data_IF_210184284903
#
_entry.id   IF_210184284903
#
_cell.length_a   1.000
_cell.length_b   1.000
_cell.length_c   1.000
_cell.angle_alpha   90.00
_cell.angle_beta   90.00
_cell.angle_gamma   90.00
#
_symmetry.space_group_name_H-M   'P 1'
#
loop_
_entity.id
_entity.type
_entity.pdbx_description
1 polymer ?
#
# COMPACT_ATOMS: atom_id res chain seq x y z
N UNK A 1 71.64 19.15 2.21
CA UNK A 1 71.69 19.26 3.63
C UNK A 1 71.60 17.54 4.49
N UNK A 2 72.90 17.97 4.94
CA UNK A 2 73.08 16.43 5.69
C UNK A 2 72.81 16.49 7.21
N UNK A 3 73.20 14.92 7.46
CA UNK A 3 73.32 14.22 9.04
C UNK A 3 72.37 13.55 9.09
N UNK A 4 72.50 12.12 8.99
CA UNK A 4 73.41 11.14 10.28
C UNK A 4 73.12 11.10 11.43
N UNK A 5 72.45 9.60 11.96
CA UNK A 5 73.34 8.92 12.73
C UNK A 5 72.22 7.46 12.71
N UNK A 6 72.66 6.66 12.66
CA UNK A 6 73.82 5.27 13.09
C UNK A 6 73.51 5.18 14.33
N UNK A 7 73.38 3.99 14.83
CA UNK A 7 74.12 2.63 15.53
C UNK A 7 73.33 1.52 16.28
N UNK A 8 73.31 0.40 15.88
CA UNK A 8 74.02 -0.73 15.73
C UNK A 8 74.36 -0.97 17.63
N UNK A 9 74.26 -1.85 18.16
CA UNK A 9 74.36 -3.27 18.12
C UNK A 9 73.98 -3.59 19.87
N UNK A 10 74.45 -5.07 20.49
CA UNK A 10 74.54 -5.85 20.42
C UNK A 10 74.04 -7.19 21.38
N UNK A 11 73.69 -8.30 21.53
CA UNK A 11 74.02 -9.01 21.77
C UNK A 11 73.77 -9.41 23.24
N UNK A 12 72.57 -10.57 23.39
CA UNK A 12 72.84 -11.89 24.36
C UNK A 12 72.84 -11.99 25.99
N UNK A 13 72.10 -12.87 26.19
CA UNK A 13 72.14 -14.21 27.47
C UNK A 13 71.10 -14.82 27.83
N UNK A 14 71.45 -16.37 27.83
CA UNK A 14 70.71 -17.28 27.27
C UNK A 14 71.56 -17.68 28.95
N UNK A 15 70.36 -17.89 30.06
CA UNK A 15 70.47 -19.20 31.48
C UNK A 15 69.27 -19.80 31.55
N UNK A 16 69.88 -21.38 31.46
CA UNK A 16 68.63 -22.09 31.42
C UNK A 16 69.22 -22.60 33.32
N UNK A 17 68.16 -22.65 33.94
CA UNK A 17 68.50 -23.31 35.06
C UNK A 17 66.55 -24.08 35.73
N UNK A 18 66.63 -25.24 35.32
CA UNK A 18 66.06 -26.15 35.46
C UNK A 18 65.57 -26.23 37.48
N UNK A 19 64.23 -26.66 37.61
CA UNK A 19 63.35 -27.76 38.90
C UNK A 19 62.72 -27.40 39.55
N UNK A 20 61.81 -28.16 39.24
CA UNK A 20 60.87 -29.30 40.00
C UNK A 20 59.71 -28.23 40.90
N UNK A 21 58.41 -28.05 40.45
CA UNK A 21 57.22 -29.04 41.43
C UNK A 21 55.87 -29.54 40.91
N UNK A 22 55.72 -30.79 41.00
CA UNK A 22 54.46 -31.43 40.64
C UNK A 22 53.14 -30.69 41.73
N UNK A 23 52.25 -29.98 40.62
CA UNK A 23 51.16 -29.94 41.42
C UNK A 23 49.79 -29.75 40.03
N UNK A 24 48.85 -31.09 40.18
CA UNK A 24 47.89 -31.23 39.12
C UNK A 24 47.03 -29.45 39.48
N UNK A 25 47.26 -28.64 38.98
CA UNK A 25 46.19 -27.60 38.31
C UNK A 25 45.23 -28.63 37.25
N UNK A 26 43.86 -29.30 38.15
CA UNK A 26 43.18 -29.50 37.65
C UNK A 26 41.82 -28.65 38.17
N UNK A 27 42.06 -27.41 37.50
CA UNK A 27 40.34 -26.42 37.59
C UNK A 27 40.95 -25.32 36.29
N UNK A 28 40.81 -25.21 35.22
CA UNK A 28 40.97 -23.93 34.48
C UNK A 28 40.21 -23.91 33.08
N UNK A 29 38.49 -24.97 33.41
CA UNK A 29 38.21 -24.95 32.61
C UNK A 29 36.24 -24.89 32.64
N UNK A 30 35.88 -24.12 33.60
CA UNK A 30 34.81 -23.88 34.29
C UNK A 30 34.79 -21.83 34.19
N UNK A 31 35.64 -21.39 33.45
CA UNK A 31 35.45 -20.10 33.52
C UNK A 31 34.78 -19.11 32.20
N UNK A 32 35.10 -20.32 30.94
CA UNK A 32 34.53 -19.71 29.91
C UNK A 32 33.27 -19.56 29.57
N UNK A 33 32.64 -20.73 30.12
CA UNK A 33 31.23 -20.92 29.67
C UNK A 33 30.24 -19.92 30.71
N UNK A 34 30.82 -19.13 31.80
CA UNK A 34 30.52 -18.10 32.50
C UNK A 34 30.13 -16.66 32.03
N UNK A 35 30.77 -16.46 30.76
CA UNK A 35 30.93 -15.28 30.56
C UNK A 35 29.87 -14.99 29.63
N UNK A 36 30.21 -15.87 28.32
CA UNK A 36 29.02 -15.88 27.69
C UNK A 36 27.79 -16.15 27.64
N UNK A 37 27.23 -16.92 28.79
CA UNK A 37 25.88 -17.03 29.58
C UNK A 37 25.49 -15.61 29.95
N UNK A 38 26.37 -15.00 30.87
CA UNK A 38 26.09 -13.61 30.95
C UNK A 38 25.88 -13.08 30.39
N UNK A 39 26.73 -12.80 28.97
CA UNK A 39 26.74 -11.48 27.93
C UNK A 39 25.72 -12.06 27.23
N UNK A 40 24.90 -12.92 27.41
CA UNK A 40 23.62 -13.42 26.66
C UNK A 40 22.37 -12.59 27.20
N UNK A 41 22.15 -12.57 28.65
CA UNK A 41 21.61 -12.53 29.61
C UNK A 41 21.46 -10.77 29.46
N UNK A 42 22.64 -9.69 29.64
CA UNK A 42 22.74 -8.66 29.61
C UNK A 42 22.24 -7.60 27.61
N UNK A 43 22.69 -9.11 26.93
CA UNK A 43 22.14 -8.80 25.08
C UNK A 43 20.49 -8.73 25.38
N UNK A 44 19.98 -9.69 25.97
CA UNK A 44 18.52 -9.80 26.03
C UNK A 44 17.63 -8.62 26.58
N UNK A 45 18.51 -7.66 28.11
CA UNK A 45 18.25 -6.59 28.33
C UNK A 45 18.33 -5.44 27.64
N UNK A 46 19.11 -5.38 26.37
CA UNK A 46 19.63 -4.03 25.76
C UNK A 46 18.37 -3.62 25.03
N UNK A 47 17.32 -2.68 25.43
CA UNK A 47 16.34 -2.11 24.80
C UNK A 47 16.72 -1.68 23.21
N UNK A 48 15.52 -2.22 22.57
CA UNK A 48 15.76 -2.42 20.97
C UNK A 48 16.20 -1.20 20.28
N UNK A 49 16.68 -1.78 18.77
CA UNK A 49 16.95 -0.17 17.91
C UNK A 49 16.07 0.70 18.40
N UNK A 50 17.53 1.80 18.86
CA UNK A 50 16.72 3.30 19.28
C UNK A 50 16.40 3.67 17.64
N UNK A 51 15.21 3.83 17.46
CA UNK A 51 14.68 4.39 16.23
C UNK A 51 14.79 5.79 16.70
N UNK A 52 14.93 6.36 17.48
CA UNK A 52 14.85 7.80 17.58
C UNK A 52 16.45 8.18 17.74
N UNK A 53 17.44 7.41 17.39
CA UNK A 53 18.79 7.65 17.11
C UNK A 53 18.70 8.72 15.88
N UNK A 54 19.56 9.77 15.89
CA UNK A 54 19.85 10.86 14.77
C UNK A 54 20.00 9.81 14.15
N UNK A 55 19.97 10.23 12.83
CA UNK A 55 20.97 10.16 11.48
C UNK A 55 22.40 10.10 11.70
N UNK A 56 23.63 9.56 12.51
CA UNK A 56 25.22 10.04 12.60
C UNK A 56 25.81 10.11 11.46
N UNK A 57 25.52 9.17 10.40
CA UNK A 57 26.21 9.36 9.32
C UNK A 57 25.93 10.71 8.24
N UNK A 58 26.66 11.07 7.74
CA UNK A 58 26.45 12.27 6.74
C UNK A 58 25.58 11.67 5.23
N UNK A 59 25.37 10.21 5.35
CA UNK A 59 24.46 9.97 4.05
C UNK A 59 23.22 9.70 4.74
N UNK A 60 22.90 9.39 5.75
CA UNK A 60 21.65 9.63 6.00
C UNK A 60 20.58 10.89 6.84
N UNK A 61 22.19 11.37 6.89
CA UNK A 61 21.23 13.28 7.41
C UNK A 61 20.87 13.85 6.13
N UNK A 62 21.48 13.63 4.88
CA UNK A 62 21.14 14.00 3.53
C UNK A 62 20.31 13.27 2.71
N UNK A 63 19.66 12.36 3.24
CA UNK A 63 18.69 11.49 3.16
C UNK A 63 17.11 11.87 3.74
N UNK A 64 17.30 12.20 5.41
CA UNK A 64 16.93 12.54 5.51
C UNK A 64 15.91 13.65 5.09
N UNK A 65 16.87 15.15 5.43
CA UNK A 65 16.57 16.10 4.15
C UNK A 65 16.03 16.35 3.03
N UNK A 66 16.70 15.57 2.20
CA UNK A 66 15.85 15.07 1.00
C UNK A 66 14.33 14.93 1.17
N UNK A 67 14.17 13.99 2.33
CA UNK A 67 12.94 13.42 2.23
C UNK A 67 11.94 14.52 3.22
N UNK A 68 12.22 15.12 3.65
CA UNK A 68 11.63 16.41 4.69
C UNK A 68 11.06 17.63 3.57
N UNK A 69 12.56 17.81 2.56
CA UNK A 69 12.25 19.20 1.56
C UNK A 69 10.75 18.10 0.45
N UNK A 70 11.34 16.85 0.06
CA UNK A 70 9.93 16.69 -1.31
C UNK A 70 8.95 16.70 -0.14
N UNK A 71 8.35 15.80 1.21
CA UNK A 71 7.40 16.14 1.94
C UNK A 71 6.81 17.78 2.19
N UNK A 72 7.42 18.67 2.53
CA UNK A 72 7.31 20.11 2.39
C UNK A 72 6.54 20.45 1.00
N UNK A 73 7.32 20.30 0.07
CA UNK A 73 7.09 20.47 -1.89
C UNK A 73 5.52 20.04 -2.05
N UNK A 74 5.58 18.66 -1.42
CA UNK A 74 4.43 17.83 -1.92
C UNK A 74 3.17 18.25 -0.60
N UNK A 75 3.07 18.85 0.53
CA UNK A 75 2.31 19.15 1.26
C UNK A 75 1.74 20.82 0.27
N UNK A 76 2.66 21.34 0.06
CA UNK A 76 2.83 22.69 -0.04
C UNK A 76 1.48 22.39 -1.87
N UNK A 77 2.25 21.41 -2.26
CA UNK A 77 1.35 20.95 -3.87
C UNK A 77 -0.12 20.48 -3.51
N UNK A 78 -0.22 19.62 -2.47
CA UNK A 78 -1.56 19.44 -1.92
C UNK A 78 -2.66 20.19 -1.51
N UNK A 79 -1.78 21.16 -0.98
CA UNK A 79 -2.68 22.40 -0.09
C UNK A 79 -3.06 23.34 -1.90
N UNK A 80 -2.10 23.70 -2.36
CA UNK A 80 -2.14 24.27 -3.73
C UNK A 80 -3.76 23.99 -4.43
N UNK A 81 -3.62 22.15 -4.65
CA UNK A 81 -4.41 21.48 -5.38
C UNK A 81 -5.42 21.77 -4.69
N UNK A 82 -6.23 21.18 -3.41
CA UNK A 82 -7.42 21.44 -2.77
C UNK A 82 -7.93 23.32 -2.61
N UNK A 83 -6.97 23.91 -3.18
CA UNK A 83 -7.10 24.91 -3.63
C UNK A 83 -7.91 25.23 -4.29
N UNK A 84 -8.80 26.41 -4.47
CA UNK A 84 -9.57 26.44 -5.85
C UNK A 84 -8.88 26.57 -7.41
N UNK A 85 -8.09 25.95 -7.01
CA UNK A 85 -6.92 25.83 -8.56
C UNK A 85 -7.74 24.55 -9.57
N UNK A 86 -8.11 25.16 -10.88
CA UNK A 86 -8.57 24.12 -11.65
C UNK A 86 -7.63 22.80 -11.65
N UNK A 87 -8.58 21.84 -11.79
CA UNK A 87 -8.27 20.16 -12.30
C UNK A 87 -8.53 20.02 -13.37
N UNK A 88 -9.60 20.52 -14.46
CA UNK A 88 -9.85 20.39 -15.21
C UNK A 88 -10.52 21.39 -15.60
N UNK A 89 -10.15 21.70 -16.97
CA UNK A 89 -10.91 22.76 -18.23
C UNK A 89 -11.57 22.50 -19.40
N UNK A 90 -12.64 23.19 -19.42
CA UNK A 90 -13.46 23.12 -20.88
C UNK A 90 -12.76 23.67 -21.68
N UNK A 91 -13.29 23.20 -23.15
CA UNK A 91 -12.85 24.01 -24.50
C UNK A 91 -12.96 25.32 -24.23
N UNK A 92 -14.71 25.55 -23.90
CA UNK A 92 -15.16 26.82 -24.00
C UNK A 92 -14.27 27.69 -22.33
N UNK A 93 -13.65 27.31 -21.97
CA UNK A 93 -12.34 27.81 -20.65
C UNK A 93 -13.28 27.67 -19.29
N UNK A 94 -14.49 26.68 -19.21
CA UNK A 94 -14.77 27.03 -17.62
C UNK A 94 -14.00 26.04 -17.19
N UNK A 95 -13.72 26.23 -15.75
CA UNK A 95 -13.07 25.48 -14.72
C UNK A 95 -13.62 25.03 -13.70
N UNK A 96 -13.31 23.31 -13.93
CA UNK A 96 -13.37 22.37 -12.75
C UNK A 96 -12.69 22.82 -11.30
N UNK A 97 -13.08 22.64 -10.31
CA UNK A 97 -12.21 22.56 -9.05
C UNK A 97 -12.83 21.02 -8.92
N UNK A 98 -11.74 20.75 -7.58
CA UNK A 98 -12.37 19.30 -6.39
C UNK A 98 -13.91 19.81 -5.89
N UNK A 99 -13.92 21.02 -5.85
CA UNK A 99 -15.07 21.58 -5.11
C UNK A 99 -16.16 21.82 -5.43
N UNK A 100 -16.31 22.19 -6.80
CA UNK A 100 -17.21 22.78 -7.74
C UNK A 100 -17.34 22.40 -9.15
N UNK A 101 -18.25 21.95 -10.25
CA UNK A 101 -18.49 22.17 -11.30
C UNK A 101 -18.20 23.64 -12.14
N UNK A 102 -18.13 23.01 -13.35
CA UNK A 102 -17.90 24.41 -14.12
C UNK A 102 -19.16 25.25 -14.13
N UNK A 103 -20.65 25.20 -13.43
CA UNK A 103 -21.26 25.83 -13.10
C UNK A 103 -20.78 26.67 -12.21
N UNK A 104 -20.21 26.79 -11.31
CA UNK A 104 -20.22 26.67 -10.03
C UNK A 104 -21.02 25.96 -8.92
N UNK A 105 -21.58 24.91 -9.08
CA UNK A 105 -22.12 23.72 -8.31
C UNK A 105 -21.77 23.29 -7.50
N UNK A 106 -21.69 23.18 -5.97
CA UNK A 106 -20.91 22.21 -5.50
C UNK A 106 -21.22 20.67 -5.79
N UNK A 107 -20.11 19.98 -5.60
CA UNK A 107 -20.67 18.54 -6.09
C UNK A 107 -21.47 17.59 -4.78
N UNK A 108 -21.50 18.32 -3.80
CA UNK A 108 -22.66 17.62 -2.84
C UNK A 108 -23.88 18.13 -3.67
N UNK A 109 -24.42 19.10 -4.17
CA UNK A 109 -25.80 19.31 -4.98
C UNK A 109 -25.60 18.92 -6.18
N UNK A 110 -24.98 18.37 -6.99
CA UNK A 110 -25.10 17.24 -8.05
C UNK A 110 -25.70 16.88 -8.07
N UNK A 111 -26.72 16.61 -9.58
CA UNK A 111 -27.36 15.81 -9.66
C UNK A 111 -27.76 14.24 -10.06
N UNK A 112 -26.52 14.02 -10.31
CA UNK A 112 -25.82 12.75 -10.48
C UNK A 112 -25.22 12.51 -9.59
N UNK A 113 -25.57 11.43 -8.68
CA UNK A 113 -25.33 10.62 -7.66
C UNK A 113 -23.88 9.94 -7.63
N UNK A 114 -23.69 9.24 -8.68
CA UNK A 114 -22.53 8.38 -8.60
C UNK A 114 -21.21 9.66 -9.16
N UNK A 115 -21.40 10.59 -9.78
CA UNK A 115 -20.60 11.33 -9.93
C UNK A 115 -19.91 12.28 -8.90
N UNK A 116 -21.03 12.79 -7.94
CA UNK A 116 -21.04 13.15 -6.68
C UNK A 116 -20.32 12.46 -5.89
N UNK A 117 -20.80 11.59 -5.43
CA UNK A 117 -19.78 10.92 -4.60
C UNK A 117 -18.27 10.52 -5.39
N UNK A 118 -18.14 10.10 -6.06
CA UNK A 118 -16.51 9.96 -7.28
C UNK A 118 -16.28 11.46 -6.51
N UNK A 119 -16.76 12.44 -6.77
CA UNK A 119 -16.03 13.69 -6.50
C UNK A 119 -15.83 14.21 -4.87
N UNK A 120 -16.81 13.86 -4.23
CA UNK A 120 -16.45 13.27 -2.62
C UNK A 120 -15.44 12.97 -2.07
N UNK A 121 -15.17 11.75 -2.85
CA UNK A 121 -14.05 11.09 -2.54
C UNK A 121 -12.84 11.65 -2.59
N UNK A 122 -12.25 12.60 -3.93
CA UNK A 122 -11.73 13.19 -4.51
C UNK A 122 -10.94 13.97 -3.46
N UNK A 123 -12.44 15.00 -3.09
CA UNK A 123 -12.68 16.12 -1.55
C UNK A 123 -11.48 15.43 -0.58
N UNK A 124 -12.28 13.84 -0.29
CA UNK A 124 -11.93 13.66 1.21
C UNK A 124 -10.44 13.55 0.85
N UNK A 125 -9.93 12.51 -0.67
CA UNK A 125 -8.74 12.11 -0.18
C UNK A 125 -7.39 13.51 -0.69
N UNK A 126 -8.02 14.38 -1.55
CA UNK A 126 -7.22 15.68 -1.93
C UNK A 126 -6.86 16.12 -0.24
N UNK A 127 -8.17 16.03 0.75
CA UNK A 127 -7.68 16.86 2.63
C UNK A 127 -6.74 16.03 3.19
N UNK A 128 -6.96 14.51 3.08
CA UNK A 128 -5.98 13.64 3.56
C UNK A 128 -5.11 13.71 2.87
N UNK A 129 -4.69 14.03 1.85
CA UNK A 129 -3.38 13.69 1.48
C UNK A 129 -2.52 15.50 2.02
N UNK A 130 -3.40 16.38 2.00
CA UNK A 130 -2.30 17.03 2.30
C UNK A 130 -2.29 17.18 3.83
N UNK A 131 -3.08 16.48 4.60
CA UNK A 131 -2.58 16.47 6.20
C UNK A 131 -1.45 15.25 6.67
N UNK A 132 -1.83 14.23 5.81
CA UNK A 132 -0.53 13.54 6.07
C UNK A 132 0.73 13.68 5.20
N UNK A 133 0.74 14.49 4.53
CA UNK A 133 2.09 15.20 3.54
C UNK A 133 2.36 16.08 4.63
N UNK A 134 2.04 17.01 5.46
CA UNK A 134 2.49 17.58 6.73
C UNK A 134 2.95 16.96 7.63
N UNK A 135 1.90 15.76 8.33
CA UNK A 135 2.43 14.77 9.14
C UNK A 135 3.76 14.12 8.70
N UNK A 136 4.22 13.81 7.26
CA UNK A 136 5.04 13.29 7.21
C UNK A 136 6.53 14.27 7.12
N UNK A 137 5.97 15.90 6.59
CA UNK A 137 7.26 16.42 7.24
C UNK A 137 7.29 16.80 8.70
N UNK A 138 6.40 16.81 9.20
CA UNK A 138 6.92 17.05 10.54
C UNK A 138 7.54 15.80 11.53
N UNK A 139 7.48 14.57 10.64
CA UNK A 139 7.85 13.04 11.56
C UNK A 139 9.08 13.19 10.78
N UNK A 140 9.45 13.92 9.57
CA UNK A 140 10.90 13.42 9.33
C UNK A 140 11.19 15.04 10.09
N UNK A 141 11.14 16.28 10.12
CA UNK A 141 12.17 16.92 11.40
C UNK A 141 12.01 16.39 12.20
N UNK A 142 11.27 15.88 13.07
CA UNK A 142 11.51 15.11 14.43
C UNK A 142 12.16 14.40 14.50
N UNK A 143 12.42 13.40 13.66
CA UNK A 143 13.57 12.14 13.11
C UNK A 143 14.92 13.26 13.32
N UNK A 144 14.95 14.16 12.33
CA UNK A 144 16.28 14.72 12.56
C UNK A 144 16.81 15.19 13.79
N UNK A 145 15.99 15.68 14.79
CA UNK A 145 16.33 16.07 16.00
C UNK A 145 15.77 15.07 16.99
N UNK A 146 16.14 13.82 16.59
CA UNK A 146 16.78 12.66 17.58
C UNK A 146 15.33 12.72 18.85
N UNK A 147 13.92 13.49 18.29
CA UNK A 147 12.53 13.15 18.65
C UNK A 147 11.61 11.81 18.01
N UNK A 148 12.17 11.90 16.71
CA UNK A 148 11.05 11.35 15.95
C UNK A 148 11.36 9.71 16.35
N UNK A 149 10.23 9.30 15.21
CA UNK A 149 11.00 7.75 15.36
C UNK A 149 10.56 7.22 13.47
N UNK A 150 11.57 6.45 13.38
CA UNK A 150 11.68 5.80 11.51
C UNK A 150 10.43 5.61 11.18
N UNK A 151 9.91 4.05 11.99
CA UNK A 151 8.71 3.34 11.76
C UNK A 151 7.49 4.46 11.21
N UNK A 152 7.36 5.84 12.39
CA UNK A 152 6.33 6.36 12.05
C UNK A 152 6.42 7.13 11.06
N UNK A 153 7.71 7.97 10.44
CA UNK A 153 7.91 8.37 9.11
C UNK A 153 7.69 7.27 7.30
N UNK A 154 8.21 5.98 8.35
CA UNK A 154 7.68 4.96 6.41
C UNK A 154 6.65 4.99 7.08
N UNK A 155 6.02 5.01 8.02
CA UNK A 155 3.93 4.49 7.74
C UNK A 155 3.22 5.63 7.08
N UNK A 156 3.78 7.07 7.75
CA UNK A 156 2.61 7.81 7.31
C UNK A 156 3.49 8.46 5.43
N UNK A 157 4.67 8.00 5.18
CA UNK A 157 5.10 8.06 3.68
C UNK A 157 4.21 7.04 2.98
N UNK A 158 4.21 5.86 3.39
CA UNK A 158 3.76 4.93 2.45
C UNK A 158 2.24 5.16 2.48
N UNK A 159 1.70 5.46 3.32
CA UNK A 159 -0.18 5.93 3.43
C UNK A 159 -0.42 6.96 2.98
N UNK A 160 0.89 7.82 2.21
CA UNK A 160 0.76 9.26 2.06
C UNK A 160 0.63 8.68 0.33
N UNK A 161 1.57 8.07 -0.19
CA UNK A 161 1.68 8.04 -1.33
C UNK A 161 0.98 6.78 -1.84
N UNK A 162 -0.02 5.75 -1.10
CA UNK A 162 -1.31 5.38 -1.10
C UNK A 162 -2.48 6.21 -1.53
N UNK A 163 -2.83 7.09 -0.42
CA UNK A 163 -3.85 8.37 -0.67
C UNK A 163 -3.43 9.48 -2.21
N UNK A 164 -2.11 9.70 -2.25
CA UNK A 164 -1.75 10.68 -3.45
C UNK A 164 -2.28 9.73 -5.10
N UNK A 165 -2.03 8.78 -4.72
CA UNK A 165 -2.39 7.78 -6.13
C UNK A 165 -3.67 7.17 -6.29
N UNK A 166 -4.46 7.00 -5.12
CA UNK A 166 -5.55 6.81 -5.34
C UNK A 166 -6.58 8.48 -5.67
N UNK A 167 -6.26 9.41 -5.33
CA UNK A 167 -6.95 10.65 -5.58
C UNK A 167 -6.56 10.86 -6.89
N UNK A 168 -4.88 11.08 -7.68
CA UNK A 168 -4.76 11.16 -8.68
C UNK A 168 -5.51 10.06 -9.65
N UNK A 169 -5.72 8.77 -9.28
CA UNK A 169 -6.18 7.28 -10.21
C UNK A 169 -7.89 8.15 -10.56
N UNK A 170 -8.39 8.22 -8.96
CA UNK A 170 -9.92 8.90 -9.29
C UNK A 170 -9.97 9.59 -10.04
N UNK A 171 -9.15 11.21 -10.25
CA UNK A 171 -9.70 12.02 -11.66
C UNK A 171 -9.43 11.48 -12.87
N UNK A 172 -7.92 10.73 -13.09
CA UNK A 172 -8.02 9.53 -14.32
C UNK A 172 -9.30 8.97 -14.86
N UNK A 173 -10.04 8.37 -14.12
CA UNK A 173 -11.01 7.58 -14.36
C UNK A 173 -11.93 8.80 -14.32
N UNK A 174 -12.36 9.54 -13.70
CA UNK A 174 -13.19 10.58 -13.97
C UNK A 174 -13.06 11.07 -15.49
N UNK A 175 -11.55 11.51 -16.28
CA UNK A 175 -11.30 12.09 -17.40
C UNK A 175 -11.41 11.06 -18.48
N UNK A 176 -11.69 10.09 -17.80
CA UNK A 176 -11.83 8.88 -19.04
C UNK A 176 -13.28 7.85 -19.32
N UNK A 177 -14.22 7.81 -18.06
CA UNK A 177 -15.15 7.03 -17.83
C UNK A 177 -16.28 8.08 -17.92
N UNK A 178 -17.35 7.33 -18.54
CA UNK A 178 -18.77 8.27 -18.47
C UNK A 178 -19.31 7.63 -16.88
N UNK A 179 -20.07 9.00 -16.47
CA UNK A 179 -19.94 8.76 -14.86
C UNK A 179 -21.60 8.80 -14.56
N UNK A 180 -22.40 9.50 -16.07
CA UNK A 180 -23.37 9.83 -15.50
C UNK A 180 -24.83 10.16 -16.67
N UNK A 181 -26.00 9.18 -17.28
CA UNK A 181 -26.38 9.20 -18.18
C UNK A 181 -27.12 10.51 -18.53
N UNK A 182 -26.58 10.15 -20.06
CA UNK A 182 -26.39 11.12 -21.00
C UNK A 182 -25.63 12.40 -20.86
N UNK A 183 -24.11 12.24 -20.29
CA UNK A 183 -23.22 12.96 -20.38
C UNK A 183 -22.20 12.68 -21.32
N UNK A 184 -20.97 12.74 -21.75
CA UNK A 184 -20.07 12.35 -22.47
C UNK A 184 -18.52 12.41 -21.46
N UNK A 185 -17.83 11.24 -22.17
CA UNK A 185 -16.62 11.67 -21.22
C UNK A 185 -16.03 12.96 -21.66
N UNK A 186 -15.15 13.13 -20.62
CA UNK A 186 -14.38 14.81 -21.02
C UNK A 186 -13.29 14.98 -21.75
N UNK A 187 -12.39 13.58 -22.23
CA UNK A 187 -11.39 13.08 -23.16
C UNK A 187 -12.43 13.31 -24.33
N UNK A 188 -13.09 13.10 -24.51
CA UNK A 188 -14.36 13.32 -26.04
C UNK A 188 -14.86 14.53 -26.27
N UNK A 189 -14.84 15.22 -25.18
CA UNK A 189 -15.38 16.78 -24.75
C UNK A 189 -14.28 18.10 -25.22
N UNK A 190 -12.53 17.60 -25.41
CA UNK A 190 -11.23 18.46 -25.29
C UNK A 190 -11.54 19.00 -23.97
N UNK A 191 -11.65 18.49 -23.27
CA UNK A 191 -10.87 18.53 -21.63
C UNK A 191 -10.06 18.65 -21.07
N UNK A 192 -9.36 19.74 -21.14
CA UNK A 192 -7.57 19.59 -20.34
C UNK A 192 -7.57 19.55 -19.64
N UNK A 193 -6.80 18.36 -18.73
CA UNK A 193 -6.39 18.38 -17.77
C UNK A 193 -5.33 19.65 -16.85
N UNK A 194 -5.41 20.18 -16.16
CA UNK A 194 -5.20 20.97 -15.60
C UNK A 194 -4.10 21.41 -14.19
N UNK A 195 -3.79 22.41 -13.99
CA UNK A 195 -2.56 22.89 -12.50
C UNK A 195 -2.69 21.61 -11.76
N UNK A 196 -4.46 21.62 -11.23
CA UNK A 196 -4.79 20.73 -10.36
C UNK A 196 -4.20 19.41 -10.58
N UNK A 197 -4.13 18.57 -11.19
CA UNK A 197 -4.00 17.47 -12.17
C UNK A 197 -2.66 17.64 -11.28
N UNK A 198 -1.69 17.96 -12.18
CA UNK A 198 0.07 17.87 -12.21
C UNK A 198 0.19 18.16 -11.03
N UNK A 199 0.09 18.96 -10.37
CA UNK A 199 0.46 19.43 -8.93
C UNK A 199 -0.17 17.90 -7.68
N UNK A 200 -1.01 16.98 -8.13
CA UNK A 200 -1.26 15.58 -7.44
C UNK A 200 -0.15 14.81 -7.84
N UNK A 201 0.32 14.50 -9.23
CA UNK A 201 1.07 14.06 -9.43
C UNK A 201 2.16 13.86 -9.75
N UNK A 202 2.86 15.00 -9.19
CA UNK A 202 3.94 15.79 -8.90
C UNK A 202 3.95 15.62 -7.22
N UNK A 203 3.12 15.72 -6.27
CA UNK A 203 3.28 15.66 -5.22
C UNK A 203 3.74 13.81 -4.91
N UNK A 204 2.46 12.65 -5.62
CA UNK A 204 2.76 11.89 -5.57
C UNK A 204 4.20 10.99 -5.74
N UNK A 205 4.80 11.42 -6.87
CA UNK A 205 6.21 11.25 -7.54
C UNK A 205 7.14 11.63 -6.54
N UNK A 206 7.17 12.90 -5.99
CA UNK A 206 8.12 13.37 -5.06
C UNK A 206 8.07 12.51 -3.76
N UNK A 207 7.07 12.23 -3.20
CA UNK A 207 6.84 11.21 -2.20
C UNK A 207 7.38 9.71 -2.18
N UNK A 208 7.13 9.41 -3.50
CA UNK A 208 7.33 8.28 -4.08
C UNK A 208 8.92 7.84 -3.77
N UNK A 209 9.59 8.90 -4.74
CA UNK A 209 11.14 9.31 -4.84
C UNK A 209 11.81 8.98 -3.07
N UNK A 210 11.05 10.46 -2.58
CA UNK A 210 11.91 10.52 -1.30
C UNK A 210 11.68 9.18 -0.32
N UNK A 211 10.56 8.45 -0.27
CA UNK A 211 10.30 6.97 0.63
C UNK A 211 11.46 5.76 -0.01
N UNK A 212 11.74 5.65 -1.65
CA UNK A 212 11.92 4.99 -1.98
C UNK A 212 13.78 4.91 -1.54
N UNK A 213 13.99 6.86 -1.39
CA UNK A 213 15.58 6.99 -0.74
C UNK A 213 15.90 6.37 0.67
N UNK A 214 14.75 7.15 1.41
CA UNK A 214 14.25 6.74 2.91
C UNK A 214 14.63 4.82 3.00
N UNK A 215 14.11 3.98 2.29
CA UNK A 215 13.73 2.76 2.50
C UNK A 215 15.25 1.57 1.99
N UNK A 216 15.59 2.52 1.33
CA UNK A 216 16.99 2.10 -0.07
C UNK A 216 18.17 2.74 1.48
N UNK A 217 18.08 3.98 2.08
CA UNK A 217 19.23 3.70 3.01
C UNK A 217 18.66 3.10 4.18
N UNK A 218 17.93 3.25 4.58
CA UNK A 218 17.45 1.99 6.23
C UNK A 218 17.57 0.89 5.91
N UNK A 219 17.48 0.14 4.49
CA UNK A 219 18.10 -1.09 3.79
C UNK A 219 19.47 -1.53 4.12
N UNK A 220 20.39 -0.09 3.83
CA UNK A 220 21.55 -0.47 3.69
C UNK A 220 22.39 -0.16 5.12
N UNK A 221 21.65 0.76 5.94
CA UNK A 221 22.38 0.84 7.26
C UNK A 221 21.50 -0.19 8.22
N UNK A 222 21.15 -0.47 8.32
CA UNK A 222 19.77 -1.96 9.62
C UNK A 222 20.07 -3.31 9.03
N UNK A 223 19.93 -3.34 7.74
CA UNK A 223 20.54 -4.61 6.68
C UNK A 223 21.88 -5.57 7.09
N UNK A 224 22.96 -4.32 6.67
CA UNK A 224 24.69 -4.38 6.19
C UNK A 224 25.01 -4.19 7.37
N UNK A 225 24.93 -3.32 8.77
CA UNK A 225 25.22 -3.54 9.72
C UNK A 225 25.65 -4.74 10.60
N UNK A 226 26.77 -4.96 10.64
CA UNK A 226 26.59 -6.15 11.40
C UNK A 226 26.06 -5.72 12.94
N UNK A 227 26.58 -5.25 13.40
CA UNK A 227 26.20 -4.36 14.90
C UNK A 227 24.53 -4.31 15.30
N UNK A 228 23.59 -4.03 14.26
CA UNK A 228 22.12 -4.40 14.35
C UNK A 228 21.50 -5.38 14.40
N UNK A 229 21.82 -6.37 13.78
CA UNK A 229 21.62 -7.47 13.09
C UNK A 229 20.65 -8.41 13.78
N UNK A 230 20.77 -7.95 15.35
CA UNK A 230 20.10 -8.93 16.37
C UNK A 230 18.48 -8.15 16.70
N UNK A 231 18.93 -6.80 16.54
CA UNK A 231 17.82 -5.85 17.15
C UNK A 231 16.97 -5.48 15.87
N UNK A 232 17.54 -5.60 14.30
CA UNK A 232 16.28 -5.35 13.58
C UNK A 232 15.75 -6.99 12.79
N UNK A 233 15.04 -7.21 12.86
CA UNK A 233 14.02 -8.22 11.66
C UNK A 233 14.06 -7.80 10.40
N UNK A 234 15.34 -8.68 9.58
CA UNK A 234 15.31 -7.99 8.16
C UNK A 234 14.42 -8.81 7.53
N UNK A 235 13.74 -10.07 8.13
CA UNK A 235 12.32 -10.63 7.43
C UNK A 235 11.48 -10.20 7.61
N UNK A 236 10.89 -8.89 8.67
CA UNK A 236 9.83 -8.58 8.87
C UNK A 236 9.82 -6.85 8.83
N UNK A 237 10.64 -6.03 8.17
CA UNK A 237 10.86 -5.27 6.93
C UNK A 237 10.86 -5.45 5.39
N UNK A 238 11.22 -6.85 4.97
CA UNK A 238 10.34 -7.74 3.68
C UNK A 238 9.20 -7.64 3.86
N UNK A 239 8.99 -8.78 4.93
CA UNK A 239 7.42 -8.35 5.04
C UNK A 239 6.65 -7.59 4.69
N UNK A 240 6.91 -6.36 5.43
CA UNK A 240 6.07 -5.42 5.91
C UNK A 240 6.02 -4.27 4.33
N UNK A 241 7.13 -4.28 3.79
CA UNK A 241 7.61 -3.90 1.62
C UNK A 241 6.15 -4.67 1.22
N UNK A 242 5.89 -6.59 1.24
CA UNK A 242 5.18 -7.25 0.67
C UNK A 242 3.66 -6.98 0.98
N UNK A 243 3.72 -6.84 2.49
CA UNK A 243 2.06 -6.55 2.78
C UNK A 243 1.57 -5.12 2.29
N UNK A 244 2.51 -4.25 1.96
CA UNK A 244 1.86 -3.18 1.49
C UNK A 244 1.29 -3.19 -0.01
N UNK A 245 2.73 -3.79 -0.55
CA UNK A 245 1.84 -4.17 -2.25
C UNK A 245 1.02 -4.78 -2.42
N UNK A 246 0.52 -5.95 -1.43
CA UNK A 246 -0.57 -6.69 -1.64
C UNK A 246 -2.04 -6.33 -1.21
N UNK A 247 -1.71 -5.05 0.24
CA UNK A 247 -2.62 -4.60 0.71
C UNK A 247 -3.36 -3.20 -0.98
N UNK A 248 -2.52 -2.75 -1.73
CA UNK A 248 -2.65 -2.09 -2.76
C UNK A 248 -3.13 -3.47 -3.79
N UNK A 249 -2.83 -4.44 -4.09
CA UNK A 249 -3.22 -5.37 -5.24
C UNK A 249 -4.88 -5.46 -5.10
N UNK A 250 -4.84 -5.52 -3.81
CA UNK A 250 -5.86 -6.22 -3.10
C UNK A 250 -7.05 -5.45 -3.39
N UNK A 251 -6.77 -4.10 -2.45
CA UNK A 251 -7.79 -3.22 -2.72
C UNK A 251 -7.97 -2.75 -3.97
N UNK A 252 -7.12 -2.82 -5.30
CA UNK A 252 -7.24 -2.64 -6.47
C UNK A 252 -8.50 -3.38 -7.21
N UNK A 253 -8.09 -5.19 -6.93
CA UNK A 253 -8.55 -5.74 -7.80
C UNK A 253 -10.00 -6.05 -7.12
N UNK A 254 -10.46 -5.31 -5.95
CA UNK A 254 -11.84 -4.88 -5.08
C UNK A 254 -12.56 -4.28 -5.81
N UNK A 255 -12.15 -3.08 -6.60
CA UNK A 255 -12.88 -1.75 -7.48
C UNK A 255 -12.64 -2.44 -9.01
N UNK A 256 -11.89 -3.13 -9.16
CA UNK A 256 -12.11 -3.69 -10.82
C UNK A 256 -13.33 -5.05 -11.37
N UNK A 257 -13.09 -4.85 -12.61
CA UNK A 257 -14.26 -6.17 -12.98
C UNK A 257 -13.73 -7.09 -12.85
N UNK A 258 -14.59 -8.10 -12.30
CA UNK A 258 -14.39 -9.79 -11.70
C UNK A 258 -15.02 -10.33 -13.00
N UNK A 259 -15.70 -10.12 -13.82
CA UNK A 259 -16.13 -11.15 -15.29
C UNK A 259 -16.72 -10.11 -16.13
N UNK A 260 -16.40 -10.64 -17.18
CA UNK A 260 -16.84 -9.83 -18.77
C UNK A 260 -17.31 -11.07 -19.70
N UNK A 261 -18.36 -10.25 -20.63
CA UNK A 261 -18.97 -11.35 -21.21
C UNK A 261 -18.90 -10.10 -22.88
N UNK A 262 -18.72 -10.76 -23.81
CA UNK A 262 -18.02 -9.77 -25.35
C UNK A 262 -19.31 -10.59 -25.99
N UNK A 263 -20.30 -9.59 -26.81
CA UNK A 263 -20.86 -9.68 -27.45
C UNK A 263 -20.51 -8.98 -29.28
N UNK A 264 -21.08 -8.87 -29.96
CA UNK A 264 -20.35 -7.99 -31.42
C UNK A 264 -20.79 -6.80 -30.96
N UNK A 265 -22.07 -6.22 -30.71
CA UNK A 265 -22.08 -4.96 -30.41
C UNK A 265 -21.64 -4.28 -29.23
N UNK A 266 -21.44 -5.26 -28.15
CA UNK A 266 -21.40 -4.09 -26.76
C UNK A 266 -20.43 -5.32 -26.09
N UNK A 267 -20.06 -4.67 -24.88
CA UNK A 267 -18.98 -5.81 -23.84
C UNK A 267 -20.27 -5.59 -22.45
N UNK A 268 -20.72 -6.30 -21.66
CA UNK A 268 -20.89 -6.63 -20.35
C UNK A 268 -19.85 -7.22 -19.11
N UNK A 269 -19.39 -6.15 -18.38
CA UNK A 269 -19.01 -6.19 -17.47
C UNK A 269 -19.20 -6.38 -15.78
N UNK A 270 -18.69 -7.20 -15.49
CA UNK A 270 -19.29 -7.23 -13.60
C UNK A 270 -18.62 -7.03 -12.95
N UNK A 271 -18.88 -5.71 -11.81
CA UNK A 271 -17.77 -5.51 -10.93
C UNK A 271 -19.15 -6.13 -9.57
N UNK A 272 -18.13 -5.65 -8.26
CA UNK A 272 -18.75 -5.47 -6.73
C UNK A 272 -19.78 -4.61 -6.80
N UNK A 273 -19.13 -3.87 -7.16
CA UNK A 273 -19.92 -2.65 -7.09
C UNK A 273 -21.18 -2.22 -7.72
N UNK A 274 -20.84 -2.93 -9.39
CA UNK A 274 -21.65 -1.95 -10.24
C UNK A 274 -21.47 -2.98 -11.58
N UNK A 275 -22.45 -2.83 -12.96
CA UNK A 275 -22.45 -3.09 -14.11
C UNK A 275 -22.14 -2.57 -14.95
N UNK A 276 -21.29 -2.77 -15.78
CA UNK A 276 -20.69 -1.84 -17.05
C UNK A 276 -20.92 -2.18 -17.90
N UNK A 277 -21.88 -1.50 -19.23
CA UNK A 277 -22.78 -2.10 -20.52
C UNK A 277 -21.86 -0.67 -21.40
N UNK A 278 -20.88 -1.69 -21.87
CA UNK A 278 -19.61 -0.79 -22.94
C UNK A 278 -20.21 -0.89 -24.23
N UNK A 279 -20.80 -0.42 -25.00
CA UNK A 279 -21.04 -0.26 -26.30
C UNK A 279 -19.99 0.19 -27.37
N UNK A 280 -19.46 -1.12 -28.06
CA UNK A 280 -18.51 -0.71 -28.96
C UNK A 280 -18.62 0.27 -30.43
N UNK A 281 -19.54 0.02 -30.47
CA UNK A 281 -19.93 1.00 -31.88
C UNK A 281 -19.55 2.53 -31.62
N UNK A 282 -20.44 2.85 -30.03
CA UNK A 282 -20.10 4.63 -29.66
C UNK A 282 -19.15 4.81 -28.82
N UNK A 283 -18.48 3.63 -28.06
CA UNK A 283 -17.36 3.80 -27.35
C UNK A 283 -17.54 4.67 -25.85
N UNK A 284 -19.12 4.23 -25.49
CA UNK A 284 -19.72 4.46 -24.43
C UNK A 284 -20.25 3.31 -23.48
N UNK A 285 -19.57 3.82 -21.85
CA UNK A 285 -20.27 2.61 -21.40
C UNK A 285 -21.34 3.67 -20.48
N UNK A 286 -21.84 2.67 -20.36
CA UNK A 286 -23.12 2.77 -19.53
C UNK A 286 -23.58 1.96 -18.18
N UNK A 287 -23.65 2.62 -16.70
CA UNK A 287 -23.46 2.09 -15.71
C UNK A 287 -24.58 1.92 -15.08
N UNK A 288 -25.03 0.91 -14.36
CA UNK A 288 -26.21 0.22 -13.50
C UNK A 288 -25.93 -0.18 -12.02
N UNK A 289 -26.32 0.27 -11.17
CA UNK A 289 -26.61 -0.64 -10.10
C UNK A 289 -26.63 -1.83 -9.68
N UNK A 290 -25.71 -2.42 -9.23
CA UNK A 290 -26.26 -3.87 -8.51
C UNK A 290 -27.80 -3.71 -8.57
N UNK A 291 -28.36 -3.02 -7.62
CA UNK A 291 -29.35 -2.97 -7.41
C UNK A 291 -30.92 -3.33 -8.55
N UNK A 292 -29.96 -2.78 -9.56
CA UNK A 292 -31.05 -2.81 -11.20
C UNK A 292 -31.15 -4.66 -11.11
N UNK A 293 -30.12 -5.22 -10.64
CA UNK A 293 -30.56 -6.89 -10.29
C UNK A 293 -31.81 -7.62 -9.29
N UNK A 294 -33.52 -7.52 -10.05
CA UNK A 294 -34.05 -8.12 -8.71
C UNK A 294 -34.20 -9.47 -8.40
N UNK A 295 -33.09 -10.06 -8.85
CA UNK A 295 -32.66 -11.60 -7.86
C UNK A 295 -31.94 -11.37 -6.60
N UNK A 296 -32.86 -11.29 -5.58
CA UNK A 296 -32.22 -11.05 -4.43
C UNK A 296 -30.95 -12.17 -3.94
N UNK A 297 -31.55 -13.06 -4.06
CA UNK A 297 -30.25 -14.01 -3.80
C UNK A 297 -28.38 -13.82 -4.51
N UNK A 298 -29.13 -13.45 -5.79
CA UNK A 298 -27.58 -12.57 -6.56
C UNK A 298 -26.87 -11.71 -5.65
N UNK A 299 -27.58 -10.87 -5.59
CA UNK A 299 -27.21 -8.85 -5.11
C UNK A 299 -26.66 -9.70 -3.19
N UNK A 300 -27.18 -10.53 -2.45
CA UNK A 300 -26.78 -10.87 -1.20
C UNK A 300 -24.99 -11.66 -1.38
N UNK A 301 -24.79 -12.36 -2.51
CA UNK A 301 -23.48 -13.36 -2.46
C UNK A 301 -22.74 -11.89 -3.09
N UNK A 302 -23.28 -11.18 -3.96
CA UNK A 302 -22.35 -10.07 -4.30
C UNK A 302 -21.74 -9.46 -3.49
N UNK A 303 -22.61 -8.61 -2.34
CA UNK A 303 -22.60 -7.85 -1.35
C UNK A 303 -21.99 -8.88 -0.52
N UNK A 304 -22.06 -9.89 -0.06
CA UNK A 304 -21.07 -11.01 0.43
C UNK A 304 -19.83 -10.53 0.54
N UNK A 305 -19.62 -10.96 -0.79
CA UNK A 305 -18.07 -10.76 -1.74
C UNK A 305 -17.25 -9.75 -1.37
N UNK A 306 -18.03 -8.61 -1.82
CA UNK A 306 -17.73 -7.34 -1.63
C UNK A 306 -17.22 -7.07 -0.04
N UNK A 307 -18.11 -7.16 1.62
CA UNK A 307 -18.04 -7.27 2.30
C UNK A 307 -16.51 -8.15 3.10
N UNK A 308 -16.56 -9.07 2.56
CA UNK A 308 -15.16 -9.82 2.68
C UNK A 308 -13.90 -9.59 2.11
N UNK A 309 -14.34 -8.92 0.71
CA UNK A 309 -13.07 -7.65 0.79
C UNK A 309 -12.39 -7.00 1.39
N UNK A 310 -13.33 -5.96 2.02
CA UNK A 310 -13.35 -4.64 2.50
C UNK A 310 -12.50 -5.25 3.77
N UNK A 311 -13.15 -6.35 4.72
CA UNK A 311 -12.65 -6.96 5.77
C UNK A 311 -11.09 -7.44 5.77
N UNK A 312 -11.27 -7.77 4.66
CA UNK A 312 -9.90 -8.48 4.29
C UNK A 312 -8.52 -7.34 3.99
N UNK A 313 -8.70 -6.19 3.20
CA UNK A 313 -8.28 -5.27 3.51
C UNK A 313 -7.92 -4.31 4.37
N UNK A 314 -9.12 -4.55 5.53
CA UNK A 314 -9.10 -3.71 6.67
C UNK A 314 -7.86 -4.79 7.89
N UNK A 315 -7.84 -5.77 7.48
CA UNK A 315 -7.11 -6.64 8.27
C UNK A 315 -5.58 -6.33 7.16
N UNK A 316 -5.05 -6.52 6.42
CA UNK A 316 -4.39 -6.27 5.67
C UNK A 316 -3.56 -4.79 6.35
N UNK A 317 -4.63 -3.89 5.79
CA UNK A 317 -3.75 -2.51 6.63
C UNK A 317 -3.45 -2.70 7.96
N UNK A 318 -4.48 -3.91 9.21
CA UNK A 318 -3.42 -3.68 10.45
C UNK A 318 -2.57 -4.60 10.52
N UNK A 319 -2.49 -5.58 9.60
CA UNK A 319 -1.63 -6.22 9.55
C UNK A 319 0.00 -5.86 9.05
N UNK A 320 -0.31 -4.50 7.87
CA UNK A 320 0.86 -3.84 7.85
C UNK A 320 1.39 -3.17 8.95
N UNK A 321 0.37 -2.20 9.74
CA UNK A 321 0.59 -1.76 11.05
C UNK A 321 1.65 -2.52 12.00
N UNK A 322 0.61 -3.71 12.43
CA UNK A 322 1.87 -4.83 13.34
C UNK A 322 2.97 -5.18 12.49
N UNK A 323 3.22 -5.06 11.25
CA UNK A 323 4.18 -5.40 10.59
C UNK A 323 5.08 -4.49 10.68
N UNK A 324 5.48 -3.17 10.62
CA UNK A 324 6.09 -2.51 10.72
C UNK A 324 6.39 -2.32 12.26
N UNK A 325 5.75 -2.79 13.66
CA UNK A 325 5.58 -2.87 14.85
C UNK A 325 7.08 -3.76 14.71
N UNK A 326 6.85 -5.32 14.09
CA UNK A 326 7.43 -6.48 14.11
C UNK A 326 8.96 -6.22 13.56
N UNK A 327 8.82 -5.50 12.73
CA UNK A 327 11.29 -4.86 12.45
C UNK A 327 11.52 -4.59 13.87
N UNK A 328 10.53 -4.04 14.94
CA UNK A 328 11.64 -3.93 16.25
C UNK A 328 11.25 -4.61 17.16
N UNK A 329 10.05 -5.02 17.11
CA UNK A 329 9.83 -5.81 18.63
C UNK A 329 9.20 -7.46 18.04
N UNK A 330 9.31 -7.80 18.72
CA UNK A 330 8.96 -9.97 18.26
C UNK A 330 7.73 -9.82 18.55
N UNK A 331 6.43 -9.20 19.53
CA UNK A 331 5.78 -9.55 20.01
C UNK A 331 4.76 -9.00 18.93
N UNK A 332 4.68 -8.07 18.31
CA UNK A 332 3.92 -7.53 17.13
C UNK A 332 4.28 -8.72 15.78
N UNK A 333 5.26 -9.31 15.82
CA UNK A 333 4.89 -10.48 14.71
C UNK A 333 3.72 -11.81 14.67
N UNK A 334 3.90 -12.02 15.97
CA UNK A 334 2.75 -12.95 15.45
C UNK A 334 1.62 -12.59 15.92
N UNK A 335 1.24 -11.16 16.32
CA UNK A 335 0.13 -10.36 15.89
C UNK A 335 -0.26 -10.13 14.45
N UNK A 336 0.75 -9.58 14.24
CA UNK A 336 0.60 -9.51 12.30
C UNK A 336 0.48 -10.45 11.80
N UNK A 337 0.61 -11.52 12.11
CA UNK A 337 0.48 -12.92 11.74
C UNK A 337 -1.04 -13.70 11.39
N UNK A 338 -1.04 -13.04 12.85
CA UNK A 338 -2.91 -13.66 13.57
C UNK A 338 -4.02 -12.97 12.74
N UNK A 339 -3.65 -11.41 12.25
CA UNK A 339 -4.28 -10.23 11.66
C UNK A 339 -4.26 -10.78 9.74
N UNK A 340 -2.76 -11.49 9.06
CA UNK A 340 -3.05 -12.02 8.10
C UNK A 340 -3.26 -12.85 7.58
N UNK A 341 -3.77 -13.82 8.67
CA UNK A 341 -4.46 -15.49 8.13
C UNK A 341 -5.47 -14.97 8.74
N UNK A 342 -6.65 -14.43 9.34
CA UNK A 342 -7.58 -13.50 9.39
C UNK A 342 -7.99 -12.77 8.14
N UNK A 343 -7.30 -11.78 7.17
CA UNK A 343 -7.11 -11.65 6.09
C UNK A 343 -7.25 -12.76 5.03
N UNK A 344 -6.37 -13.70 5.15
CA UNK A 344 -6.06 -14.78 4.31
C UNK A 344 -7.74 -15.48 3.70
N UNK A 345 -8.10 -16.04 5.14
CA UNK A 345 -9.08 -16.79 5.38
C UNK A 345 -10.27 -15.95 4.29
N UNK A 346 -10.26 -14.65 4.69
CA UNK A 346 -11.22 -13.77 3.99
C UNK A 346 -11.22 -13.25 2.84
N UNK A 347 -10.00 -13.14 2.03
CA UNK A 347 -9.78 -13.31 0.78
C UNK A 347 -9.96 -14.38 0.08
N UNK A 348 -9.94 -15.86 0.76
CA UNK A 348 -10.56 -16.86 0.18
C UNK A 348 -11.43 -17.18 0.17
N UNK A 349 -12.31 -16.71 0.92
CA UNK A 349 -14.23 -16.65 1.16
C UNK A 349 -14.21 -15.80 -0.14
N UNK A 350 -13.89 -14.60 -0.42
CA UNK A 350 -14.37 -13.15 -1.17
C UNK A 350 -14.35 -13.74 -2.79
N UNK A 351 -13.24 -14.80 -3.14
CA UNK A 351 -12.82 -15.32 -4.64
C UNK A 351 -13.76 -16.39 -4.80
N UNK A 352 -13.87 -17.32 -3.38
CA UNK A 352 -14.61 -18.38 -3.55
C UNK A 352 -16.07 -17.95 -3.94
N UNK A 353 -16.51 -17.07 -3.41
CA UNK A 353 -18.04 -16.47 -3.84
C UNK A 353 -18.00 -15.78 -5.20
N UNK A 354 -16.92 -15.08 -5.48
CA UNK A 354 -16.79 -14.63 -6.94
C UNK A 354 -17.14 -15.86 -7.66
N UNK A 355 -15.76 -16.82 -8.07
CA UNK A 355 -16.36 -17.76 -8.62
C UNK A 355 -17.69 -18.84 -8.33
N UNK A 356 -18.55 -18.90 -7.38
CA UNK A 356 -19.67 -19.62 -7.09
C UNK A 356 -20.44 -18.75 -7.97
N UNK A 357 -20.40 -17.57 -8.24
CA UNK A 357 -21.37 -16.93 -8.58
C UNK A 357 -21.25 -16.56 -10.26
N UNK A 358 -19.86 -16.83 -10.48
CA UNK A 358 -19.58 -17.02 -12.07
C UNK A 358 -20.57 -18.81 -12.34
N UNK A 359 -20.67 -19.67 -11.40
CA UNK A 359 -20.93 -20.98 -12.50
C UNK A 359 -22.37 -21.41 -11.74
N UNK A 360 -22.68 -20.80 -11.18
CA UNK A 360 -24.34 -21.02 -10.67
C UNK A 360 -25.33 -19.51 -11.17
N UNK A 361 -26.57 -20.71 -11.78
CA UNK A 361 -27.74 -20.09 -12.17
C UNK A 361 -28.58 -19.65 -11.18
N UNK A 362 -28.77 -18.24 -10.70
CA UNK A 362 -29.54 -17.64 -9.60
C UNK A 362 -30.68 -17.45 -10.42
N UNK A 363 -32.10 -17.64 -9.10
CA UNK A 363 -33.39 -17.01 -9.30
C UNK A 363 -34.20 -18.10 -10.69
N UNK A 364 -33.95 -19.10 -10.52
CA UNK A 364 -33.74 -20.03 -12.05
C UNK A 364 -35.68 -20.25 -12.65
N UNK A 365 -36.42 -19.83 -11.91
CA UNK A 365 -37.94 -19.58 -11.93
C UNK A 365 -38.16 -18.25 -12.65
N UNK A 366 -37.01 -16.89 -12.22
CA UNK A 366 -37.53 -15.80 -13.12
C UNK A 366 -37.31 -16.02 -14.58
N UNK A 367 -37.94 -14.79 -15.31
CA UNK A 367 -37.89 -14.46 -16.78
C UNK A 367 -36.65 -14.43 -17.61
N UNK A 368 -35.97 -15.11 -18.18
CA UNK A 368 -34.97 -14.92 -18.90
C UNK A 368 -34.41 -13.58 -20.01
N UNK A 369 -33.56 -13.23 -19.45
CA UNK A 369 -33.09 -12.10 -20.33
C UNK A 369 -32.91 -12.21 -21.24
N UNK A 370 -33.05 -11.05 -22.16
CA UNK A 370 -32.58 -11.46 -24.07
C UNK A 370 -31.08 -11.11 -23.94
N UNK A 371 -30.88 -10.78 -23.47
CA UNK A 371 -28.93 -10.51 -22.97
C UNK A 371 -28.79 -10.81 -22.08
N UNK A 372 -27.83 -12.15 -21.98
CA UNK A 372 -27.53 -13.27 -20.52
C UNK A 372 -26.58 -12.17 -20.10
N UNK A 373 -27.08 -12.12 -18.40
CA UNK A 373 -26.32 -11.33 -17.76
C UNK A 373 -26.94 -9.95 -17.54
N UNK A 374 -27.53 -9.57 -18.39
CA UNK A 374 -28.12 -7.87 -17.97
C UNK A 374 -29.03 -7.83 -17.44
N UNK A 375 -29.28 -6.93 -16.81
CA UNK A 375 -30.24 -6.60 -15.73
C UNK A 375 -31.69 -6.13 -16.40
N UNK A 376 -32.96 -6.67 -16.28
CA UNK A 376 -34.57 -6.33 -16.67
C UNK A 376 -35.10 -5.78 -15.59
N UNK A 377 -36.06 -4.42 -16.02
CA UNK A 377 -37.45 -4.19 -15.35
C UNK A 377 -38.12 -4.77 -15.09
N UNK A 378 -38.46 -5.85 -14.57
CA UNK A 378 -39.29 -7.23 -14.33
C UNK A 378 -39.12 -7.80 -13.14
N UNK A 379 -40.15 -8.47 -12.67
CA UNK A 379 -39.82 -8.38 -11.29
C UNK A 379 -39.22 -9.37 -10.69
N UNK A 380 -39.18 -11.12 -10.98
CA UNK A 380 -37.80 -11.59 -10.94
C UNK A 380 -37.15 -11.64 -12.62
N UNK A 381 -35.51 -12.26 -12.28
CA UNK A 381 -35.03 -12.09 -13.60
C UNK A 381 -34.41 -13.34 -13.02
N UNK A 382 -33.95 -14.67 -13.84
CA UNK A 382 -32.72 -15.55 -14.08
C UNK A 382 -31.70 -15.24 -14.36
N UNK A 383 -30.32 -15.46 -13.29
CA UNK A 383 -29.05 -14.54 -13.47
C UNK A 383 -28.33 -15.14 -13.58
N UNK A 384 -27.52 -15.66 -14.70
CA UNK A 384 -26.15 -16.62 -14.86
C UNK A 384 -25.50 -15.63 -15.68
N UNK A 385 -24.10 -15.95 -15.06
CA UNK A 385 -22.64 -15.75 -16.19
C UNK A 385 -22.08 -17.10 -16.58
N UNK A 386 -22.88 -18.02 -16.89
CA UNK A 386 -21.96 -19.23 -17.20
C UNK A 386 -21.31 -18.65 -18.88
N UNK A 387 -20.07 -19.00 -18.88
CA UNK A 387 -19.39 -18.40 -20.48
C UNK A 387 -18.76 -17.05 -20.35
N UNK A 388 -19.22 -16.28 -19.01
CA UNK A 388 -18.28 -14.80 -19.20
C UNK A 388 -16.87 -15.33 -18.87
N UNK A 389 -15.69 -14.64 -19.16
CA UNK A 389 -14.26 -14.46 -19.18
C UNK A 389 -14.06 -14.10 -17.74
N UNK A 390 -13.21 -14.80 -17.24
CA UNK A 390 -12.52 -13.71 -15.77
C UNK A 390 -11.65 -12.93 -15.89
N UNK A 391 -11.97 -11.47 -15.08
CA UNK A 391 -10.86 -10.41 -15.83
C UNK A 391 -9.76 -9.77 -14.64
N UNK A 392 -9.37 -9.02 -15.44
CA UNK A 392 -8.39 -8.55 -13.57
C UNK A 392 -8.56 -8.30 -12.25
N UNK A 393 -9.76 -7.69 -12.06
CA UNK A 393 -10.42 -7.79 -10.60
C UNK A 393 -10.26 -9.21 -9.94
N UNK A 394 -10.86 -9.80 -10.19
CA UNK A 394 -10.79 -11.30 -9.81
C UNK A 394 -9.19 -12.02 -9.76
N UNK A 395 -8.44 -12.32 -10.84
CA UNK A 395 -7.33 -12.46 -11.14
C UNK A 395 -6.32 -11.44 -10.01
N UNK A 396 -6.87 -10.20 -9.84
CA UNK A 396 -5.87 -9.43 -8.72
C UNK A 396 -5.77 -9.73 -7.27
N UNK A 397 -7.63 -10.32 -6.91
CA UNK A 397 -7.47 -10.72 -5.57
C UNK A 397 -7.22 -12.07 -5.66
N UNK A 398 -7.31 -12.65 -6.35
CA UNK A 398 -6.76 -14.31 -6.17
C UNK A 398 -5.25 -14.21 -6.05
N UNK A 399 -4.26 -13.12 -6.89
CA UNK A 399 -3.00 -12.75 -6.86
C UNK A 399 -2.65 -12.22 -5.54
N UNK A 400 -3.14 -11.10 -4.82
CA UNK A 400 -2.65 -10.89 -3.67
C UNK A 400 -3.55 -11.74 -2.51
N UNK A 401 -4.55 -12.72 -2.76
CA UNK A 401 -4.50 -13.88 -1.94
C UNK A 401 -2.85 -15.04 -1.73
N UNK A 402 -2.70 -15.15 -3.03
CA UNK A 402 -1.16 -15.85 -3.41
C UNK A 402 -0.07 -15.38 -2.72
N UNK A 403 0.26 -13.95 -2.91
CA UNK A 403 1.07 -13.64 -2.42
C UNK A 403 1.36 -13.01 -0.40
N UNK A 404 -0.11 -12.77 -0.24
CA UNK A 404 -0.44 -13.26 1.05
C UNK A 404 0.07 -14.31 1.28
N UNK A 405 -0.16 -15.48 1.17
CA UNK A 405 0.12 -16.83 1.37
C UNK A 405 1.66 -17.04 1.45
N UNK A 406 2.32 -16.68 0.93
CA UNK A 406 3.43 -16.55 0.73
C UNK A 406 4.35 -15.22 1.89
N UNK A 407 4.15 -14.26 1.81
CA UNK A 407 4.48 -13.43 2.99
C UNK A 407 4.40 -13.67 4.05
N UNK A 408 2.85 -14.60 4.25
CA UNK A 408 3.04 -15.05 6.17
C UNK A 408 3.99 -15.95 6.61
N UNK A 409 4.15 -17.38 5.14
CA UNK A 409 5.27 -18.60 5.29
C UNK A 409 6.67 -17.32 5.33
N UNK A 410 6.90 -16.47 4.72
CA UNK A 410 7.91 -15.71 4.68
C UNK A 410 8.07 -14.93 6.33
N UNK A 411 7.14 -13.88 6.71
CA UNK A 411 7.20 -13.84 7.71
C UNK A 411 7.07 -14.61 9.46
N UNK A 412 6.52 -15.54 9.15
CA UNK A 412 6.47 -16.98 10.34
C UNK A 412 8.03 -17.40 10.11
N UNK A 413 8.49 -18.12 9.27
CA UNK A 413 10.08 -18.34 9.23
C UNK A 413 11.23 -17.73 9.14
N UNK A 414 10.91 -16.42 8.85
CA UNK A 414 11.95 -15.54 8.48
C UNK A 414 12.25 -13.82 9.51
N UNK A 415 11.02 -14.09 9.83
CA UNK A 415 10.30 -12.90 10.89
C UNK A 415 10.72 -12.39 12.04
#
# INVERSE_FOLDING_TARGET
MPNQEQRMEDSEQREDHASGSNEPLAEEEASVCSSEACDRKDLEECPGVDLRAVPRENSGVVVMVFHIVFSFISFAFMLAASCPIPWLRASDGRKWTVWKDESGTLWKDYACDHKRAMFQAMEAFAICGCVISLACFIAGVMQVYGVGHLGVTFLLSFINIIVLLTDWALLVNQYHKYNCPNEIPYVAKVNRLNAGFALVFCSFALMLFGTLALVYWAYDIFVLSEIHRDKFSRGAFVSTLATGAVLTIATVGTTQTMFEQYYENYTLKIAFWHIEFYNRESSLSEYWDLNSYHCSSFKKQMHAGAAFSILSDAFLFVMLLCSIGAVYQRCYKWIAIGFGVVSWATLAVCWAIVVSVRYKTFCKDGATPTVIGAPMDTDEQRVSFEGFVITDGLGLIISAWCATTLNLIYLGVRG
#
